data_IF_071216215479
#
_entry.id   IF_071216215479
#
_cell.length_a   1.000
_cell.length_b   1.000
_cell.length_c   1.000
_cell.angle_alpha   90.00
_cell.angle_beta   90.00
_cell.angle_gamma   90.00
#
_symmetry.space_group_name_H-M   'P 1'
#
loop_
_entity.id
_entity.type
_entity.pdbx_description
1 polymer ?
#
# COMPACT_ATOMS: atom_id res chain seq x y z
N UNK A 1 4.41 -28.37 15.52
CA UNK A 1 3.28 -27.82 15.71
C UNK A 1 4.09 -27.10 17.29
N UNK A 2 4.16 -25.60 16.95
CA UNK A 2 4.32 -25.13 18.03
C UNK A 2 3.17 -23.96 18.48
N UNK A 3 2.60 -23.49 19.36
CA UNK A 3 1.77 -22.78 19.82
C UNK A 3 2.33 -21.77 20.89
N UNK A 4 2.14 -20.76 21.30
CA UNK A 4 2.32 -20.01 22.22
C UNK A 4 1.15 -19.16 22.90
N UNK A 5 0.87 -18.64 24.03
CA UNK A 5 -0.10 -17.84 24.72
C UNK A 5 0.67 -16.59 25.24
N UNK A 6 0.80 -15.50 24.64
CA UNK A 6 1.26 -14.51 24.56
C UNK A 6 0.55 -13.61 25.76
N UNK A 7 0.97 -13.36 26.86
CA UNK A 7 0.08 -12.35 27.82
C UNK A 7 1.25 -11.13 28.50
N UNK A 8 2.72 -11.13 28.24
CA UNK A 8 3.36 -10.29 28.60
C UNK A 8 4.27 -9.52 27.28
N UNK A 9 4.86 -8.48 27.14
CA UNK A 9 6.00 -8.31 26.12
C UNK A 9 7.23 -9.24 26.08
N UNK A 10 7.40 -10.06 24.93
CA UNK A 10 8.53 -11.10 24.84
C UNK A 10 8.92 -11.40 23.25
N UNK A 11 10.27 -11.49 23.41
CA UNK A 11 10.67 -12.13 22.20
C UNK A 11 10.46 -13.57 21.73
N UNK A 12 10.07 -14.27 20.66
CA UNK A 12 10.39 -15.16 20.47
C UNK A 12 10.92 -15.73 19.26
N UNK A 13 11.97 -16.34 19.11
CA UNK A 13 12.80 -16.99 17.93
C UNK A 13 12.20 -18.07 17.11
N UNK A 14 11.83 -18.40 15.96
CA UNK A 14 11.50 -19.32 16.03
C UNK A 14 12.31 -20.46 14.89
N UNK A 15 12.02 -21.78 15.91
CA UNK A 15 13.02 -22.84 14.66
C UNK A 15 12.16 -23.44 13.44
N UNK A 16 12.48 -23.46 12.41
CA UNK A 16 12.23 -23.51 11.74
C UNK A 16 11.65 -22.80 10.01
N UNK A 17 11.29 -22.69 9.39
CA UNK A 17 11.09 -22.14 7.85
C UNK A 17 9.82 -21.46 8.25
N UNK A 18 9.60 -20.14 7.56
CA UNK A 18 8.42 -19.95 7.61
C UNK A 18 8.26 -19.21 5.99
N UNK A 19 7.18 -19.91 5.25
CA UNK A 19 6.92 -19.48 3.63
C UNK A 19 5.77 -18.79 3.89
N UNK A 20 4.69 -18.99 4.99
CA UNK A 20 3.63 -18.07 4.97
C UNK A 20 3.23 -17.20 6.61
N UNK A 21 2.79 -16.07 6.28
CA UNK A 21 2.56 -15.38 7.54
C UNK A 21 1.27 -14.94 7.13
N UNK A 22 0.03 -15.13 8.68
CA UNK A 22 -0.95 -14.69 8.54
C UNK A 22 -1.28 -13.99 9.96
N UNK A 23 -1.05 -12.64 10.19
CA UNK A 23 -1.84 -11.57 11.24
C UNK A 23 -2.96 -10.83 11.29
N UNK A 24 -3.53 -10.91 12.59
CA UNK A 24 -4.59 -10.51 12.65
C UNK A 24 -5.10 -9.63 13.54
N UNK A 25 -5.15 -8.28 14.07
CA UNK A 25 -4.72 -7.98 15.10
C UNK A 25 -6.18 -6.77 15.37
N UNK A 26 -6.47 -6.57 16.58
CA UNK A 26 -7.70 -5.69 16.90
C UNK A 26 -6.92 -4.30 16.69
N UNK A 27 -5.56 -3.85 17.45
CA UNK A 27 -5.31 -2.46 17.60
C UNK A 27 -3.86 -2.38 17.91
N UNK A 28 -3.16 -1.50 17.11
CA UNK A 28 -2.11 -1.62 17.62
C UNK A 28 -0.98 -1.07 16.89
N UNK A 29 0.20 -1.73 16.70
CA UNK A 29 0.95 -1.37 15.88
C UNK A 29 1.72 -2.82 15.28
N UNK A 30 2.16 -2.77 13.58
CA UNK A 30 2.41 -4.17 13.08
C UNK A 30 3.56 -3.33 12.02
N UNK A 31 4.70 -4.64 12.36
CA UNK A 31 5.81 -4.08 11.88
C UNK A 31 6.51 -5.27 11.35
N UNK A 32 6.27 -5.37 9.89
CA UNK A 32 6.66 -6.61 8.99
C UNK A 32 8.30 -6.09 8.31
N UNK A 33 9.17 -6.74 8.94
CA UNK A 33 10.62 -6.68 8.42
C UNK A 33 10.73 -8.28 7.52
N UNK A 34 11.06 -7.70 6.43
CA UNK A 34 12.30 -8.90 5.53
C UNK A 34 14.10 -9.00 6.47
N UNK A 35 14.21 -10.31 6.63
CA UNK A 35 15.14 -10.89 7.23
C UNK A 35 16.20 -11.85 6.75
N UNK A 36 17.63 -11.85 6.42
CA UNK A 36 17.88 -13.30 6.52
C UNK A 36 18.44 -13.99 7.26
N UNK A 37 18.29 -13.70 8.15
CA UNK A 37 18.33 -14.63 9.88
C UNK A 37 17.16 -15.18 9.95
N UNK A 38 16.64 -16.25 11.36
CA UNK A 38 15.39 -16.63 11.58
C UNK A 38 14.56 -15.74 12.10
N UNK A 39 13.15 -16.52 11.56
CA UNK A 39 12.58 -15.54 11.85
C UNK A 39 11.86 -15.41 13.40
N UNK A 40 11.38 -14.13 13.60
CA UNK A 40 11.83 -13.60 15.19
C UNK A 40 10.25 -12.50 15.03
N UNK A 41 9.48 -12.62 16.28
CA UNK A 41 8.67 -11.86 16.72
C UNK A 41 8.87 -11.09 17.89
N UNK A 42 9.02 -9.98 17.92
CA UNK A 42 9.15 -9.29 19.20
C UNK A 42 7.74 -8.27 19.61
N UNK A 43 7.19 -8.95 20.69
CA UNK A 43 5.98 -8.38 21.32
C UNK A 43 6.07 -7.06 21.83
N UNK A 44 6.09 -6.03 22.06
CA UNK A 44 6.83 -4.83 22.95
C UNK A 44 5.73 -3.96 23.75
N UNK A 45 4.41 -4.48 23.21
CA UNK A 45 3.27 -3.90 24.17
C UNK A 45 2.40 -4.61 23.92
N UNK A 46 1.30 -5.05 24.61
CA UNK A 46 0.00 -6.22 25.15
C UNK A 46 -0.59 -5.35 25.84
N UNK A 47 -1.75 -5.62 25.12
CA UNK A 47 -3.64 -5.19 25.84
C UNK A 47 -3.52 -6.29 27.13
N UNK A 48 -5.09 -5.55 27.13
CA UNK A 48 -5.53 -7.27 28.04
C UNK A 48 -5.86 -8.00 27.80
N UNK A 49 -6.09 -8.36 26.27
CA UNK A 49 -5.90 -9.61 25.42
C UNK A 49 -4.79 -10.48 24.99
N UNK A 50 -4.72 -12.03 24.78
CA UNK A 50 -3.65 -12.74 24.82
C UNK A 50 -3.47 -12.72 23.58
N UNK A 51 -2.00 -12.26 22.86
CA UNK A 51 -1.84 -13.11 21.34
C UNK A 51 -1.82 -14.42 21.25
N UNK A 52 -2.64 -14.95 20.20
CA UNK A 52 -2.14 -16.64 19.95
C UNK A 52 -1.34 -16.50 19.16
N UNK A 53 -0.01 -17.30 18.87
CA UNK A 53 1.20 -17.49 17.65
C UNK A 53 1.17 -19.08 17.88
N UNK A 54 0.77 -19.56 16.32
CA UNK A 54 0.67 -21.02 16.13
C UNK A 54 2.08 -21.13 14.95
N UNK A 55 2.70 -21.98 15.05
CA UNK A 55 3.68 -22.16 13.79
C UNK A 55 3.39 -23.49 13.48
N UNK A 56 2.98 -23.81 12.33
CA UNK A 56 3.07 -24.94 12.19
C UNK A 56 3.17 -25.60 10.51
N UNK A 57 4.18 -26.44 10.23
CA UNK A 57 4.59 -26.88 8.29
C UNK A 57 4.67 -25.19 7.74
N UNK A 58 5.40 -24.68 8.22
CA UNK A 58 5.96 -23.14 8.05
C UNK A 58 5.06 -21.93 7.55
N UNK A 59 3.54 -22.44 8.41
CA UNK A 59 2.61 -21.49 8.37
C UNK A 59 2.75 -20.82 9.82
N UNK A 60 3.07 -19.60 9.80
CA UNK A 60 3.07 -18.32 11.18
C UNK A 60 1.86 -17.47 11.08
N UNK A 61 0.95 -17.60 12.06
CA UNK A 61 -0.29 -17.48 12.51
C UNK A 61 -0.21 -16.63 13.76
N UNK A 62 -0.62 -15.09 13.45
CA UNK A 62 -0.44 -14.56 14.58
C UNK A 62 -1.85 -13.47 14.59
N UNK A 63 -3.07 -13.88 16.05
CA UNK A 63 -3.96 -13.62 15.93
C UNK A 63 -3.97 -12.87 17.61
N UNK A 64 -5.48 -12.14 17.63
CA UNK A 64 -5.82 -11.25 18.78
C UNK A 64 -6.90 -12.22 18.86
N UNK A 65 -7.58 -12.45 19.93
CA UNK A 65 -8.69 -12.99 20.31
C UNK A 65 -10.01 -11.98 20.04
N UNK A 66 -10.75 -12.09 19.21
CA UNK A 66 -11.99 -11.21 18.78
C UNK A 66 -13.05 -11.88 19.06
N UNK A 67 -13.81 -11.05 21.15
CA UNK A 67 -14.98 -11.64 21.23
C UNK A 67 -16.46 -11.46 20.15
N UNK A 68 -16.38 -12.23 19.26
CA UNK A 68 -17.62 -11.62 18.57
C UNK A 68 -18.75 -12.04 19.45
N UNK A 69 -19.32 -11.23 20.10
CA UNK A 69 -20.55 -11.23 20.79
C UNK A 69 -21.45 -10.06 20.09
N UNK A 70 -22.57 -10.82 19.45
CA UNK A 70 -23.59 -9.89 19.19
C UNK A 70 -24.42 -9.35 20.11
N UNK A 71 -24.68 -8.29 20.83
CA UNK A 71 -25.17 -6.87 20.05
C UNK A 71 -24.41 -5.74 20.40
N UNK A 72 -22.78 -5.73 19.44
CA UNK A 72 -22.17 -4.60 19.86
C UNK A 72 -21.67 -3.65 19.27
N UNK A 73 -22.42 -3.52 17.89
CA UNK A 73 -22.30 -2.84 16.48
C UNK A 73 -22.67 -1.13 16.80
N UNK A 74 -23.58 -1.23 17.88
CA UNK A 74 -24.01 0.50 18.47
C UNK A 74 -22.84 0.99 19.30
N UNK A 75 -22.81 0.28 19.92
CA UNK A 75 -21.71 0.29 21.28
C UNK A 75 -19.85 0.65 20.87
N UNK A 76 -19.78 -0.12 19.88
CA UNK A 76 -18.54 0.17 18.88
C UNK A 76 -18.27 1.64 18.66
N UNK A 77 -18.98 2.57 18.47
CA UNK A 77 -18.10 3.87 17.73
C UNK A 77 -17.92 4.40 19.02
N UNK A 78 -18.47 4.31 19.91
CA UNK A 78 -18.09 4.94 21.20
C UNK A 78 -16.53 4.46 22.25
N UNK A 79 -16.48 3.55 21.92
CA UNK A 79 -15.10 2.34 22.63
C UNK A 79 -14.14 2.56 21.88
N UNK A 80 -13.57 3.27 20.44
CA UNK A 80 -12.37 3.18 19.59
C UNK A 80 -11.22 3.81 20.42
N UNK A 81 -11.46 4.78 21.10
CA UNK A 81 -10.07 5.04 22.20
C UNK A 81 -9.57 4.34 23.31
N UNK A 82 -10.32 3.32 23.38
CA UNK A 82 -9.76 2.31 24.50
C UNK A 82 -9.62 0.54 24.14
N UNK A 83 -9.15 0.29 22.71
CA UNK A 83 -8.93 -0.51 22.53
C UNK A 83 -7.32 -0.81 23.19
N UNK A 84 -7.16 -2.10 23.81
CA UNK A 84 -5.56 -2.25 24.62
C UNK A 84 -4.89 -2.24 22.78
N UNK A 85 -3.89 -1.62 23.12
CA UNK A 85 -3.11 -2.18 21.87
C UNK A 85 -2.03 -3.00 22.06
N UNK A 86 -1.95 -3.49 21.00
CA UNK A 86 -0.44 -4.66 20.40
C UNK A 86 0.21 -4.05 19.78
N UNK A 87 1.78 -3.94 20.33
CA UNK A 87 2.92 -3.57 19.26
C UNK A 87 3.48 -4.75 18.77
N UNK A 88 3.36 -5.53 17.76
CA UNK A 88 4.05 -6.84 17.32
C UNK A 88 5.05 -6.30 15.97
N UNK A 89 6.11 -6.38 16.09
CA UNK A 89 7.20 -6.91 15.18
C UNK A 89 7.45 -7.93 14.67
N UNK A 90 7.37 -8.10 13.56
CA UNK A 90 7.97 -9.48 13.03
C UNK A 90 8.81 -9.40 11.85
N UNK A 91 9.89 -9.99 12.49
CA UNK A 91 11.09 -10.69 11.00
C UNK A 91 10.88 -11.57 10.45
N UNK A 92 10.65 -12.01 9.09
CA UNK A 92 10.99 -13.18 8.42
C UNK A 92 11.29 -13.01 7.50
N UNK A 93 11.43 -14.41 6.34
CA UNK A 93 12.28 -14.52 5.05
C UNK A 93 11.44 -13.30 3.98
N UNK A 94 11.97 -12.34 3.33
CA UNK A 94 11.57 -12.39 2.35
C UNK A 94 10.84 -12.98 0.65
N UNK A 95 10.59 -13.85 1.12
CA UNK A 95 10.09 -14.63 -0.47
C UNK A 95 8.95 -15.18 0.38
N UNK A 96 8.29 -15.21 1.73
CA UNK A 96 7.42 -15.02 2.74
C UNK A 96 5.58 -14.84 2.13
N UNK A 97 4.66 -15.54 1.76
CA UNK A 97 3.23 -14.82 1.71
C UNK A 97 2.93 -14.06 3.05
N UNK A 98 2.79 -13.10 2.57
CA UNK A 98 1.99 -12.45 3.60
C UNK A 98 0.45 -11.94 4.21
N UNK A 99 -0.18 -12.19 4.54
CA UNK A 99 -1.59 -11.44 4.75
C UNK A 99 -2.05 -10.96 6.11
N UNK A 100 -2.00 -9.80 5.95
CA UNK A 100 -2.30 -8.65 7.12
C UNK A 100 -3.41 -8.05 7.40
N UNK A 101 -4.02 -7.95 8.83
CA UNK A 101 -4.74 -7.57 9.24
C UNK A 101 -5.16 -6.76 10.09
N UNK A 102 -5.61 -5.56 10.59
CA UNK A 102 -5.54 -4.56 11.32
C UNK A 102 -6.94 -3.84 11.59
N UNK A 103 -7.57 -3.68 12.59
CA UNK A 103 -8.41 -2.89 12.87
C UNK A 103 -8.06 -1.59 13.08
N UNK A 104 -7.21 -1.36 13.81
CA UNK A 104 -7.16 0.17 13.86
C UNK A 104 -5.72 0.19 14.70
N UNK A 105 -4.49 1.63 13.82
CA UNK A 105 -2.94 1.75 14.06
C UNK A 105 -2.67 1.75 12.90
N UNK A 106 -1.30 1.05 12.79
CA UNK A 106 -0.76 1.24 11.84
C UNK A 106 0.48 -0.12 11.54
N UNK A 107 0.82 -0.36 10.26
CA UNK A 107 1.13 -1.21 9.55
C UNK A 107 2.23 -0.75 8.74
N UNK A 108 3.53 -1.41 9.12
CA UNK A 108 4.66 -0.90 8.54
C UNK A 108 4.82 -2.51 7.49
N UNK A 109 5.19 -2.61 6.06
CA UNK A 109 5.78 -3.54 5.47
C UNK A 109 7.17 -3.02 4.91
N UNK A 110 8.44 -3.94 5.08
CA UNK A 110 9.23 -3.98 4.34
C UNK A 110 9.76 -5.12 3.76
N UNK A 111 10.65 -4.95 2.76
CA UNK A 111 11.46 -6.07 2.25
C UNK A 111 11.38 -7.31 1.70
N UNK A 112 9.53 -7.25 1.64
CA UNK A 112 9.08 -8.28 1.18
C UNK A 112 9.25 -8.80 -0.69
N UNK A 113 9.32 -9.87 -0.92
CA UNK A 113 9.36 -10.46 -2.62
C UNK A 113 8.26 -10.97 -2.97
N UNK A 114 7.05 -11.55 -2.49
CA UNK A 114 6.22 -12.13 -2.58
C UNK A 114 4.73 -11.85 -2.46
N UNK A 115 3.94 -12.40 -2.85
CA UNK A 115 2.73 -11.53 -2.29
C UNK A 115 2.23 -11.19 -0.74
N UNK A 116 1.89 -10.37 -1.27
CA UNK A 116 2.02 -9.31 0.76
C UNK A 116 0.10 -8.58 0.42
N UNK A 117 -0.32 -9.02 1.01
CA UNK A 117 -1.89 -8.23 1.58
C UNK A 117 -1.65 -7.64 2.54
N UNK A 118 -2.36 -6.36 2.95
CA UNK A 118 -2.61 -5.35 3.89
C UNK A 118 -3.63 -5.39 3.64
N UNK A 119 -4.52 -5.14 4.91
CA UNK A 119 -6.17 -4.78 5.18
C UNK A 119 -6.12 -4.30 6.68
N UNK A 120 -7.09 -3.05 6.59
CA UNK A 120 -6.75 -1.97 7.65
C UNK A 120 -7.75 -1.12 7.73
N UNK A 121 -8.66 -1.31 8.44
CA UNK A 121 -9.73 -0.55 8.71
C UNK A 121 -9.60 1.16 9.42
N UNK A 122 -8.51 1.65 10.15
CA UNK A 122 -8.64 2.80 10.60
C UNK A 122 -6.81 2.89 10.48
N UNK A 123 -6.25 4.11 10.26
CA UNK A 123 -5.03 4.44 10.52
C UNK A 123 -3.73 4.29 8.89
N UNK A 124 -2.99 3.87 9.14
CA UNK A 124 -1.83 4.33 8.31
C UNK A 124 -1.58 2.96 7.32
N UNK A 125 -0.98 3.04 6.45
CA UNK A 125 -0.56 1.77 5.91
C UNK A 125 0.99 2.57 5.21
N UNK A 126 2.39 1.78 5.61
CA UNK A 126 3.50 2.02 4.99
C UNK A 126 3.95 1.16 4.12
N UNK A 127 4.27 0.82 2.54
CA UNK A 127 5.20 -0.11 2.44
C UNK A 127 6.14 0.22 1.85
N UNK A 128 7.29 -0.43 2.29
CA UNK A 128 8.56 0.41 1.50
C UNK A 128 9.45 -0.95 0.89
N UNK A 129 9.85 -0.79 -0.14
CA UNK A 129 10.84 -2.03 -1.17
C UNK A 129 10.18 -3.09 -1.11
N UNK A 130 8.43 -3.18 -1.58
CA UNK A 130 8.47 -4.33 -1.74
C UNK A 130 8.38 -4.73 -2.97
N UNK A 131 8.29 -6.07 -3.58
CA UNK A 131 8.72 -6.90 -4.57
C UNK A 131 7.36 -8.05 -4.84
N UNK A 132 7.46 -7.80 -6.44
CA UNK A 132 5.52 -9.17 -6.68
C UNK A 132 4.31 -8.49 -6.40
N UNK A 133 3.82 -9.22 -5.88
CA UNK A 133 1.78 -8.63 -6.20
C UNK A 133 1.75 -7.62 -4.91
N UNK A 134 1.17 -6.88 -4.46
CA UNK A 134 1.36 -6.04 -3.52
C UNK A 134 -0.46 -5.42 -3.42
N UNK A 135 -0.91 -5.70 -2.53
CA UNK A 135 -2.68 -5.29 -2.09
C UNK A 135 -2.72 -4.55 -0.44
N UNK A 136 -2.69 -3.72 -1.20
CA UNK A 136 -3.08 -2.78 0.25
C UNK A 136 -4.82 -2.09 0.66
N UNK A 137 -5.34 -2.51 1.60
CA UNK A 137 -6.51 -1.82 1.17
C UNK A 137 -6.94 -1.23 3.08
N UNK A 138 -7.42 0.42 2.80
CA UNK A 138 -7.65 0.71 3.96
C UNK A 138 -9.08 1.82 3.60
N UNK A 139 -9.37 1.44 5.01
CA UNK A 139 -10.95 1.96 5.25
C UNK A 139 -11.02 3.84 5.65
N UNK A 140 -9.82 4.02 6.30
CA UNK A 140 -9.90 5.58 6.46
C UNK A 140 -8.23 6.08 7.14
N UNK A 141 -7.56 6.37 6.47
CA UNK A 141 -6.33 7.05 6.34
C UNK A 141 -5.46 7.20 5.42
N UNK A 142 -4.22 7.58 5.53
CA UNK A 142 -3.42 7.49 4.40
C UNK A 142 -2.66 6.16 4.24
N UNK A 143 -2.22 5.57 2.99
CA UNK A 143 -1.56 4.60 2.31
C UNK A 143 -0.29 5.07 1.48
N UNK A 144 1.19 4.81 2.26
CA UNK A 144 2.27 5.34 1.57
C UNK A 144 2.72 4.02 1.17
N UNK A 145 3.39 3.97 -0.42
CA UNK A 145 4.18 3.36 -0.52
C UNK A 145 5.58 3.54 -1.31
N UNK A 146 6.66 3.29 -0.76
CA UNK A 146 8.47 3.78 -0.94
C UNK A 146 8.83 2.64 -2.24
N UNK A 147 9.53 3.07 -3.21
CA UNK A 147 10.46 1.99 -4.09
C UNK A 147 10.27 0.73 -3.99
N UNK A 148 8.48 0.56 -4.05
CA UNK A 148 7.75 -0.91 -4.54
C UNK A 148 7.95 -1.16 -6.24
N UNK A 149 7.95 -2.55 -6.38
CA UNK A 149 8.34 -2.96 -7.76
C UNK A 149 7.43 -3.94 -7.93
N UNK A 150 6.72 -4.92 -9.29
CA UNK A 150 6.01 -5.39 -9.28
C UNK A 150 4.35 -4.98 -9.60
N UNK A 151 3.78 -5.86 -9.02
CA UNK A 151 2.06 -5.20 -9.42
C UNK A 151 1.71 -4.93 -8.10
N UNK A 152 1.08 -3.41 -7.86
CA UNK A 152 0.60 -2.74 -6.81
C UNK A 152 -0.87 -2.31 -6.96
N UNK A 153 -1.69 -2.99 -6.03
CA UNK A 153 -3.12 -2.23 -5.73
C UNK A 153 -2.94 -1.71 -5.00
N UNK A 154 -3.61 -0.29 -4.85
CA UNK A 154 -3.57 0.56 -3.36
C UNK A 154 -5.44 0.92 -3.12
N UNK A 155 -5.94 0.45 -2.52
CA UNK A 155 -7.26 0.80 -2.38
C UNK A 155 -7.49 1.89 -0.69
N UNK A 156 -8.20 3.03 -0.82
CA UNK A 156 -8.94 3.28 0.13
C UNK A 156 -10.52 4.21 -0.05
N UNK A 157 -11.20 4.19 1.23
CA UNK A 157 -11.99 4.67 0.99
C UNK A 157 -12.40 6.04 1.41
N UNK A 158 -10.96 6.50 2.70
CA UNK A 158 -10.93 8.05 2.81
C UNK A 158 -9.69 8.36 3.68
N UNK A 159 -8.78 8.92 2.45
CA UNK A 159 -7.64 9.18 3.20
C UNK A 159 -6.41 9.27 1.42
N UNK A 160 -5.55 9.89 1.76
CA UNK A 160 -4.59 10.50 0.63
C UNK A 160 -3.63 8.88 0.38
N UNK A 161 -3.41 8.61 -0.55
CA UNK A 161 -2.34 7.53 -1.25
C UNK A 161 -1.28 8.27 -1.69
N UNK A 162 0.05 7.78 -1.30
CA UNK A 162 1.17 8.40 -1.63
C UNK A 162 1.81 7.12 -2.30
N UNK A 163 2.59 7.25 -3.59
CA UNK A 163 3.41 6.26 -4.16
C UNK A 163 4.68 7.52 -4.59
N UNK A 164 5.79 6.93 -4.01
CA UNK A 164 6.88 7.86 -4.51
C UNK A 164 7.93 6.38 -4.50
N UNK A 165 8.97 6.96 -5.66
CA UNK A 165 10.21 6.29 -5.97
C UNK A 165 9.77 4.76 -6.26
N UNK A 166 8.31 4.34 -6.90
CA UNK A 166 7.80 3.21 -7.13
C UNK A 166 8.36 3.16 -8.68
N UNK A 167 9.04 2.04 -9.12
CA UNK A 167 9.20 0.92 -10.46
C UNK A 167 8.27 -0.29 -10.78
N UNK A 168 7.32 0.15 -10.27
CA UNK A 168 6.04 -0.88 -10.48
C UNK A 168 5.25 -0.50 -11.82
N UNK A 169 5.15 -2.16 -12.74
CA UNK A 169 4.86 -2.72 -13.73
C UNK A 169 3.42 -2.01 -14.24
N UNK A 170 2.76 -2.76 -13.28
CA UNK A 170 1.51 -2.45 -13.16
C UNK A 170 1.06 -1.84 -11.26
N UNK A 171 0.21 -0.39 -11.95
CA UNK A 171 0.00 0.24 -10.32
C UNK A 171 -1.29 0.73 -11.01
N UNK A 172 -2.50 0.35 -9.74
CA UNK A 172 -3.56 0.63 -9.58
C UNK A 172 -3.76 1.62 -8.53
N UNK A 173 -4.14 2.51 -8.16
CA UNK A 173 -4.61 3.32 -6.98
C UNK A 173 -6.05 3.83 -7.30
N UNK A 174 -6.83 3.68 -6.24
CA UNK A 174 -8.18 4.49 -5.91
C UNK A 174 -8.74 4.54 -4.79
N UNK A 175 -9.30 5.67 -4.65
CA UNK A 175 -9.75 5.99 -3.40
C UNK A 175 -11.02 6.99 -4.10
N UNK A 176 -12.19 6.89 -2.67
CA UNK A 176 -13.25 8.01 -3.05
C UNK A 176 -13.40 9.02 -2.30
N UNK A 177 -12.93 9.18 -1.53
CA UNK A 177 -12.46 10.89 -1.18
C UNK A 177 -10.84 11.05 -0.63
N UNK A 178 -10.56 11.62 -1.22
CA UNK A 178 -8.76 11.96 -1.18
C UNK A 178 -8.00 11.82 -2.15
N UNK A 179 -6.70 12.89 -2.07
CA UNK A 179 -5.94 12.84 -3.28
C UNK A 179 -5.01 11.59 -3.32
N UNK A 180 -4.72 11.44 -4.34
CA UNK A 180 -3.99 10.12 -5.37
C UNK A 180 -2.58 11.23 -5.91
N UNK A 181 -1.59 10.47 -4.80
CA UNK A 181 -0.05 11.07 -5.90
C UNK A 181 0.73 10.33 -5.77
N UNK A 182 1.29 10.05 -7.07
CA UNK A 182 2.35 9.55 -7.83
C UNK A 182 3.73 9.77 -8.51
N UNK A 183 4.82 9.83 -7.86
CA UNK A 183 5.69 9.58 -8.21
C UNK A 183 6.61 8.74 -8.67
N UNK A 184 6.62 8.29 -10.29
CA UNK A 184 6.83 6.96 -10.57
C UNK A 184 8.04 7.11 -11.30
N UNK A 185 9.07 6.08 -11.49
CA UNK A 185 10.10 5.85 -11.93
C UNK A 185 10.09 4.81 -12.34
N UNK A 186 8.47 3.86 -13.29
CA UNK A 186 8.27 2.90 -13.71
C UNK A 186 9.33 2.99 -15.21
N UNK A 187 9.60 1.98 -15.57
CA UNK A 187 9.37 0.96 -16.94
C UNK A 187 8.88 1.79 -17.67
N UNK A 188 9.52 1.95 -19.07
CA UNK A 188 9.45 2.67 -20.30
C UNK A 188 7.09 2.36 -20.23
N UNK A 189 7.41 1.23 -20.31
CA UNK A 189 6.15 0.25 -20.70
C UNK A 189 5.61 -0.16 -19.07
N UNK A 190 4.55 0.50 -18.46
CA UNK A 190 3.92 0.70 -17.53
C UNK A 190 2.12 0.35 -17.85
N UNK A 191 1.17 -0.30 -16.98
CA UNK A 191 -0.56 -0.15 -16.89
C UNK A 191 -0.38 0.97 -15.40
N UNK A 192 -0.80 2.03 -15.80
CA UNK A 192 -0.83 2.82 -14.30
C UNK A 192 -2.18 3.42 -14.47
N UNK A 193 -3.38 3.11 -13.44
CA UNK A 193 -4.52 3.20 -13.07
C UNK A 193 -5.24 3.83 -11.95
N UNK A 194 -5.47 5.09 -12.34
CA UNK A 194 -5.79 6.43 -11.14
C UNK A 194 -7.54 6.58 -10.97
N UNK A 195 -7.79 6.03 -10.10
CA UNK A 195 -8.92 6.44 -9.92
C UNK A 195 -9.55 7.64 -8.31
N UNK A 196 -10.34 8.30 -8.71
CA UNK A 196 -11.34 9.37 -7.56
C UNK A 196 -12.10 9.49 -8.03
N UNK A 197 -13.07 9.49 -6.31
CA UNK A 197 -14.37 10.23 -6.75
C UNK A 197 -14.52 11.78 -6.32
N UNK A 198 -13.64 12.21 -5.51
CA UNK A 198 -13.57 13.54 -4.69
C UNK A 198 -12.29 13.51 -3.81
N UNK A 199 -11.70 14.18 -5.06
CA UNK A 199 -10.03 14.04 -4.88
C UNK A 199 -9.24 14.77 -6.24
N UNK A 200 -7.74 15.33 -5.73
CA UNK A 200 -7.13 15.71 -7.10
C UNK A 200 -6.08 14.27 -6.91
N UNK A 201 -5.46 13.96 -8.01
CA UNK A 201 -4.89 12.98 -8.85
C UNK A 201 -3.49 14.05 -9.48
N UNK A 202 -2.47 13.97 -9.00
CA UNK A 202 -1.08 14.41 -9.18
C UNK A 202 -0.35 12.91 -9.56
N UNK A 203 0.17 12.98 -10.87
CA UNK A 203 0.98 12.03 -11.06
C UNK A 203 2.50 12.64 -12.23
N UNK A 204 3.20 11.91 -11.79
CA UNK A 204 4.27 12.35 -12.36
C UNK A 204 5.28 11.54 -13.04
N UNK A 205 5.31 11.18 -14.11
CA UNK A 205 6.11 10.18 -15.38
C UNK A 205 7.55 10.49 -15.66
N UNK A 206 8.69 10.01 -16.22
CA UNK A 206 9.68 10.22 -16.47
C UNK A 206 9.32 10.73 -18.11
N UNK A 207 10.51 11.49 -18.65
CA UNK A 207 9.91 12.38 -20.20
C UNK A 207 9.72 10.96 -21.28
N UNK A 208 11.15 10.20 -21.25
CA UNK A 208 10.81 9.13 -22.12
C UNK A 208 9.98 8.12 -21.72
N UNK A 209 9.15 8.06 -21.40
CA UNK A 209 7.85 7.46 -21.14
C UNK A 209 6.93 7.04 -22.39
N UNK A 210 6.89 5.48 -22.81
CA UNK A 210 6.13 5.69 -23.56
C UNK A 210 4.84 4.37 -23.34
N UNK A 211 3.72 6.27 -23.32
CA UNK A 211 2.60 5.75 -22.74
C UNK A 211 1.43 6.24 -23.53
N UNK A 212 0.19 5.76 -23.92
CA UNK A 212 -0.42 6.23 -24.06
C UNK A 212 -1.38 6.87 -22.91
N UNK A 213 -1.85 8.22 -23.02
CA UNK A 213 -1.97 8.50 -21.78
C UNK A 213 -3.75 9.15 -22.14
N UNK A 214 -4.68 9.05 -21.02
CA UNK A 214 -6.00 9.26 -21.21
C UNK A 214 -6.20 9.24 -19.64
N UNK A 215 -6.73 11.11 -19.50
CA UNK A 215 -7.06 11.60 -18.25
C UNK A 215 -8.61 12.11 -18.81
N UNK A 216 -9.27 12.03 -17.42
CA UNK A 216 -10.94 12.15 -17.53
C UNK A 216 -11.18 13.03 -16.10
N UNK A 217 -12.30 14.03 -15.87
CA UNK A 217 -12.77 14.58 -14.63
C UNK A 217 -14.24 14.81 -15.25
N UNK A 218 -15.09 14.93 -14.63
CA UNK A 218 -16.48 15.03 -14.78
C UNK A 218 -16.49 16.37 -14.18
N UNK A 219 -15.57 17.50 -13.21
CA UNK A 219 -16.04 18.49 -12.68
C UNK A 219 -14.56 18.62 -11.86
N UNK A 220 -13.68 19.45 -12.72
CA UNK A 220 -12.35 20.02 -12.37
C UNK A 220 -11.24 20.49 -13.61
N UNK A 221 -10.21 20.64 -13.81
CA UNK A 221 -9.36 21.21 -14.27
C UNK A 221 -8.19 19.86 -14.56
N UNK A 222 -7.91 19.92 -15.84
CA UNK A 222 -6.76 19.19 -16.19
C UNK A 222 -5.61 20.06 -16.71
N UNK A 223 -4.36 19.46 -16.74
CA UNK A 223 -2.88 19.93 -16.80
C UNK A 223 -2.27 19.46 -16.81
N UNK A 224 -1.51 19.43 -18.33
CA UNK A 224 -0.04 18.53 -18.38
C UNK A 224 1.09 18.94 -18.64
N UNK A 225 1.75 18.66 -18.34
CA UNK A 225 3.49 19.23 -18.62
C UNK A 225 3.74 18.71 -20.26
N UNK A 226 3.03 17.56 -20.88
CA UNK A 226 3.15 17.45 -21.72
C UNK A 226 2.97 17.81 -22.87
N UNK A 227 3.76 18.70 -23.62
CA UNK A 227 2.96 18.98 -25.19
C UNK A 227 2.19 17.98 -25.91
N UNK A 228 2.28 16.65 -26.25
CA UNK A 228 1.65 15.79 -26.72
C UNK A 228 0.37 15.57 -26.26
N UNK A 229 0.02 15.71 -24.85
CA UNK A 229 -1.08 15.66 -24.14
C UNK A 229 -1.84 16.57 -24.73
N UNK A 230 -3.38 16.35 -25.53
CA UNK A 230 -4.19 17.36 -25.58
C UNK A 230 -5.49 17.21 -24.68
N UNK A 231 -5.89 18.87 -24.73
CA UNK A 231 -7.40 18.87 -23.97
C UNK A 231 -8.49 19.15 -24.62
N UNK A 232 -9.17 18.72 -24.11
CA UNK A 232 -10.67 18.77 -24.84
C UNK A 232 -11.42 18.96 -23.83
N UNK A 233 -12.72 20.29 -24.00
CA UNK A 233 -13.49 20.28 -22.59
C UNK A 233 -14.85 20.07 -23.07
N UNK A 234 -15.24 19.41 -24.27
CA UNK A 234 -16.10 18.84 -24.45
C UNK A 234 -16.65 17.86 -24.95
N UNK A 235 -17.41 16.88 -25.02
CA UNK A 235 -18.47 17.13 -23.37
C UNK A 235 -18.10 16.95 -22.50
N UNK A 236 -17.40 16.90 -21.83
CA UNK A 236 -16.44 16.49 -20.86
C UNK A 236 -14.80 17.17 -20.52
N UNK A 237 -14.00 17.67 -19.60
CA UNK A 237 -12.48 17.89 -19.85
C UNK A 237 -12.55 16.47 -19.57
N UNK A 238 -11.71 16.31 -20.99
CA UNK A 238 -10.95 15.26 -20.79
C UNK A 238 -8.81 15.42 -21.27
N UNK A 239 -8.01 14.98 -21.40
CA UNK A 239 -6.70 15.20 -22.38
C UNK A 239 -6.31 13.87 -22.51
N UNK A 240 -5.66 13.40 -23.99
CA UNK A 240 -5.00 12.38 -24.42
C UNK A 240 -4.42 12.99 -25.03
N UNK A 241 -3.15 11.85 -25.34
CA UNK A 241 -2.09 11.95 -26.15
C UNK A 241 -1.15 10.75 -25.87
N UNK A 242 -0.17 10.71 -26.42
CA UNK A 242 0.82 9.58 -26.55
C UNK A 242 2.31 9.94 -26.83
N UNK A 243 2.78 9.48 -25.66
CA UNK A 243 4.41 9.68 -24.62
C UNK A 243 4.97 8.45 -25.78
N UNK A 244 6.43 8.65 -25.99
CA UNK A 244 7.07 7.62 -26.93
C UNK A 244 6.42 7.10 -27.84
N UNK A 245 6.53 5.62 -27.99
CA UNK A 245 5.65 4.27 -28.54
C UNK A 245 4.17 4.21 -27.82
N UNK A 246 4.19 4.70 -26.92
CA UNK A 246 2.34 3.71 -26.71
C UNK A 246 2.20 2.79 -26.01
N UNK A 247 3.46 2.14 -25.93
CA UNK A 247 2.93 0.51 -25.78
C UNK A 247 2.32 0.60 -24.63
N UNK A 248 2.65 1.58 -23.52
CA UNK A 248 2.02 1.43 -22.16
C UNK A 248 1.14 2.07 -22.25
N UNK A 249 0.49 2.17 -20.72
CA UNK A 249 -1.40 2.73 -20.74
C UNK A 249 -1.11 3.95 -19.32
N UNK A 250 -1.61 5.21 -19.30
CA UNK A 250 -1.64 6.03 -18.20
C UNK A 250 -3.06 6.51 -18.44
N UNK A 251 -4.07 5.68 -17.32
CA UNK A 251 -5.23 6.03 -17.57
C UNK A 251 -5.69 6.37 -15.56
N UNK A 252 -6.31 8.21 -15.41
CA UNK A 252 -6.42 9.01 -14.37
C UNK A 252 -7.66 9.16 -15.10
N UNK A 253 -9.02 8.78 -13.60
CA UNK A 253 -10.27 9.94 -13.75
C UNK A 253 -10.55 10.04 -12.63
N UNK A 254 -11.35 11.40 -12.61
CA UNK A 254 -11.37 11.95 -11.60
C UNK A 254 -13.12 12.41 -11.60
N UNK A 255 -14.03 11.72 -10.61
CA UNK A 255 -15.35 12.64 -10.67
C UNK A 255 -15.38 13.95 -10.09
N UNK A 256 -14.59 14.57 -9.53
CA UNK A 256 -15.23 15.90 -9.18
C UNK A 256 -13.20 15.91 -8.43
N UNK A 257 -12.96 16.89 -8.92
CA UNK A 257 -11.08 17.39 -8.24
C UNK A 257 -10.48 17.63 -9.85
N UNK A 258 -8.95 18.05 -9.12
CA UNK A 258 -8.01 18.46 -10.89
C UNK A 258 -7.45 16.87 -11.05
N UNK A 259 -6.65 17.14 -12.07
CA UNK A 259 -5.66 15.74 -12.16
C UNK A 259 -4.67 16.31 -13.03
N UNK A 260 -3.47 16.52 -12.50
CA UNK A 260 -2.08 17.22 -13.03
C UNK A 260 -0.91 16.07 -13.27
N UNK A 261 -0.59 16.01 -14.63
CA UNK A 261 0.37 15.34 -14.99
C UNK A 261 1.35 15.94 -15.08
N UNK A 262 2.47 15.48 -14.66
CA UNK A 262 3.83 16.12 -14.34
C UNK A 262 5.00 15.48 -14.71
N UNK A 263 6.10 16.31 -15.96
CA UNK A 263 7.21 15.37 -16.23
C UNK A 263 8.12 15.33 -15.73
N UNK A 264 8.82 14.05 -15.19
CA UNK A 264 9.87 14.25 -14.36
C UNK A 264 11.30 14.24 -15.29
N UNK A 265 11.86 15.06 -15.00
CA UNK A 265 13.81 14.80 -15.98
C UNK A 265 13.82 13.41 -15.66
N UNK A 266 14.32 13.01 -16.86
CA UNK A 266 15.41 11.88 -16.83
C UNK A 266 17.23 12.44 -16.28
N UNK A 267 17.44 11.84 -15.12
CA UNK A 267 18.55 12.25 -14.90
C UNK A 267 19.91 11.40 -15.27
N UNK A 268 20.35 11.92 -16.26
CA UNK A 268 21.66 11.79 -17.69
C UNK A 268 22.48 11.23 -16.06
N UNK A 269 22.41 9.72 -15.74
CA UNK A 269 23.90 9.51 -15.11
C UNK A 269 24.98 9.07 -15.45
N UNK A 270 25.28 10.03 -16.73
CA UNK A 270 26.75 9.62 -17.42
C UNK A 270 27.29 10.31 -16.95
N UNK A 271 27.51 11.23 -15.92
CA UNK A 271 28.58 11.83 -15.70
C UNK A 271 29.23 10.62 -15.08
N UNK A 272 30.57 10.20 -16.22
CA UNK A 272 31.78 9.36 -16.08
C UNK A 272 32.79 10.29 -15.11
N UNK A 273 32.82 9.98 -13.88
CA UNK A 273 34.20 10.41 -13.31
C UNK A 273 35.72 10.54 -13.68
N UNK A 274 36.10 11.08 -13.83
CA UNK A 274 37.61 10.71 -14.03
C UNK A 274 38.21 10.05 -13.57
#
# INVERSE_FOLDING_TARGET
MAGWTVETPQRLTLDGPVTRLDVRLVSGRLNVVATDGPARIDITEIGRRPVLIDHSDGHLSIRQEREWGWPGFLRGLRAIHRFPRVDVSVAVPADVLADLGLGAGSVVVSGLRRQTTVDLAAGQITLMGLRGTTFAKLTSGPVEALGVRGDLTLETVSGEVILADSAAERVRAQTVSGAITCDLDNPRRSDIRLATISGSITVRVREDSDLSVRLNTAAGRITSGFPQVRSSTYPLPSSEGVLGSGDGKLWASATSGSIALLARAVDDDSEELP
#
